data_IF_226615444221
#
_entry.id   IF_226615444221
#
_cell.length_a   1.000
_cell.length_b   1.000
_cell.length_c   1.000
_cell.angle_alpha   90.00
_cell.angle_beta   90.00
_cell.angle_gamma   90.00
#
_symmetry.space_group_name_H-M   'P 1'
#
loop_
_entity.id
_entity.type
_entity.pdbx_description
1 polymer ?
#
# COMPACT_ATOMS: atom_id res chain seq x y z
N UNK A 1 10.44 11.89 20.57
CA UNK A 1 8.93 11.90 20.22
C UNK A 1 8.74 10.76 20.79
N UNK A 2 7.49 10.71 21.33
CA UNK A 2 6.79 9.45 21.43
C UNK A 2 5.62 9.42 20.62
N UNK A 3 5.36 8.06 20.30
CA UNK A 3 3.97 8.28 19.12
C UNK A 3 3.29 7.32 20.05
N UNK A 4 1.66 7.69 19.51
CA UNK A 4 0.78 7.16 19.87
C UNK A 4 0.50 6.20 19.18
N UNK A 5 0.30 4.88 19.99
CA UNK A 5 -0.13 2.93 19.22
C UNK A 5 -1.61 3.22 18.85
N UNK A 6 -1.24 3.48 17.33
CA UNK A 6 -2.82 2.58 16.55
C UNK A 6 -3.83 2.27 17.18
N UNK A 7 -4.66 2.14 16.86
CA UNK A 7 -5.95 1.32 17.07
C UNK A 7 -5.39 0.39 16.17
N UNK A 8 -6.56 -0.78 16.94
CA UNK A 8 -6.91 -2.04 15.76
C UNK A 8 -7.22 -1.94 14.25
N UNK A 9 -8.26 -0.93 14.14
CA UNK A 9 -8.56 -1.00 12.80
C UNK A 9 -7.75 0.20 12.38
N UNK A 10 -6.77 0.92 12.29
CA UNK A 10 -6.17 1.59 12.18
C UNK A 10 -4.79 0.73 11.67
N UNK A 11 -4.51 -0.45 12.41
CA UNK A 11 -3.54 -1.33 12.08
C UNK A 11 -3.94 -1.87 10.92
N UNK A 12 -5.15 -2.43 10.39
CA UNK A 12 -5.66 -3.46 9.77
C UNK A 12 -5.68 -2.50 8.45
N UNK A 13 -5.76 -1.31 8.21
CA UNK A 13 -6.16 -0.61 7.27
C UNK A 13 -4.75 -0.23 6.83
N UNK A 14 -3.74 0.35 7.55
CA UNK A 14 -2.77 0.54 7.17
C UNK A 14 -2.15 -0.97 6.81
N UNK A 15 -1.83 -2.13 7.21
CA UNK A 15 -1.28 -3.11 6.68
C UNK A 15 -2.13 -3.71 5.17
N UNK A 16 -2.85 -3.13 4.78
CA UNK A 16 -3.72 -3.77 3.97
C UNK A 16 -3.20 -2.62 2.72
N UNK A 17 -3.18 -1.23 2.74
CA UNK A 17 -2.16 -0.62 1.90
C UNK A 17 -0.95 -0.37 2.09
N UNK A 18 -0.05 -1.00 2.82
CA UNK A 18 1.30 -1.40 3.00
C UNK A 18 1.29 -2.54 1.79
N UNK A 19 1.02 -3.87 2.25
CA UNK A 19 0.64 -4.99 1.28
C UNK A 19 0.79 -5.06 0.42
N UNK A 20 -0.80 -4.08 -0.11
CA UNK A 20 -1.17 -4.00 -1.83
C UNK A 20 -0.26 -3.17 -2.56
N UNK A 21 0.68 -1.58 -1.67
CA UNK A 21 1.66 -0.95 -2.47
C UNK A 21 2.75 -2.25 -3.06
N UNK A 22 2.96 -2.62 -1.33
CA UNK A 22 4.56 -3.54 -2.18
C UNK A 22 4.50 -4.82 -2.80
N UNK A 23 3.31 -5.22 -3.11
CA UNK A 23 2.46 -6.03 -4.15
C UNK A 23 2.91 -5.83 -5.39
N UNK A 24 2.41 -4.24 -5.59
CA UNK A 24 2.23 -3.67 -6.86
C UNK A 24 4.07 -3.94 -7.40
N UNK A 25 4.59 -3.01 -6.25
CA UNK A 25 5.83 -2.63 -6.68
C UNK A 25 7.03 -3.62 -6.82
N UNK A 26 6.78 -4.83 -6.03
CA UNK A 26 7.61 -6.07 -6.36
C UNK A 26 7.28 -7.20 -7.68
N UNK A 27 5.87 -6.54 -8.31
CA UNK A 27 5.84 -7.17 -9.02
C UNK A 27 6.25 -6.24 -10.75
N UNK A 28 5.63 -4.68 -10.13
CA UNK A 28 6.14 -4.22 -11.89
C UNK A 28 7.72 -3.78 -11.83
N UNK A 29 7.98 -3.59 -10.83
CA UNK A 29 9.40 -2.78 -10.65
C UNK A 29 9.36 -1.19 -11.06
N UNK A 30 10.62 -0.43 -10.39
CA UNK A 30 10.12 1.03 -10.15
C UNK A 30 10.45 1.41 -11.40
N UNK A 31 10.79 1.58 -12.80
CA UNK A 31 10.44 2.21 -14.10
C UNK A 31 9.11 2.16 -14.35
N UNK A 32 8.13 1.83 -14.19
CA UNK A 32 6.96 2.44 -14.13
C UNK A 32 5.91 3.74 -14.57
N UNK A 33 4.97 4.13 -15.50
CA UNK A 33 4.05 4.71 -14.86
C UNK A 33 3.11 5.30 -14.16
N UNK A 34 3.63 6.29 -13.18
CA UNK A 34 2.88 6.60 -12.17
C UNK A 34 1.14 5.95 -11.93
N UNK A 35 0.82 6.22 -13.00
CA UNK A 35 -0.92 5.93 -13.50
C UNK A 35 -1.00 4.88 -13.60
N UNK A 36 -0.14 3.63 -14.32
CA UNK A 36 -0.34 2.25 -14.11
C UNK A 36 0.26 1.84 -12.60
N UNK A 37 0.67 2.38 -11.50
CA UNK A 37 0.96 2.08 -10.31
C UNK A 37 -0.36 2.15 -9.70
N UNK A 38 -0.89 3.28 -9.58
CA UNK A 38 -2.67 3.84 -9.36
C UNK A 38 -3.74 2.71 -9.41
N UNK A 39 -3.76 2.43 -10.84
CA UNK A 39 -4.67 1.54 -11.64
C UNK A 39 -4.51 0.17 -10.80
N UNK A 40 -3.13 -0.43 -10.68
CA UNK A 40 -2.56 -1.62 -9.99
C UNK A 40 -3.14 -1.69 -8.40
N UNK A 41 -2.72 -0.51 -8.01
CA UNK A 41 -2.56 -0.24 -6.34
C UNK A 41 -4.46 -0.40 -6.25
N UNK A 42 -5.01 0.14 -6.89
CA UNK A 42 -6.56 0.49 -6.54
C UNK A 42 -6.80 -1.06 -6.64
N UNK A 43 -6.43 -1.73 -7.58
CA UNK A 43 -6.97 -3.20 -7.57
C UNK A 43 -6.91 -4.08 -6.43
N UNK A 44 -5.47 -4.08 -6.83
CA UNK A 44 -4.67 -5.15 -5.13
C UNK A 44 -5.30 -4.55 -4.08
N UNK A 45 -5.80 -3.36 -3.19
CA UNK A 45 -6.19 -2.77 -2.54
C UNK A 45 -7.96 -3.37 -2.20
N UNK A 46 -8.39 -3.22 -3.89
CA UNK A 46 -10.07 -3.85 -3.21
C UNK A 46 -10.40 -4.84 -2.67
#
# INVERSE_FOLDING_TARGET
>A
MEFEKLSEKEEKIAKKIVDSAYTVHKRLGPDLLERVYEVCFCHELS
#
